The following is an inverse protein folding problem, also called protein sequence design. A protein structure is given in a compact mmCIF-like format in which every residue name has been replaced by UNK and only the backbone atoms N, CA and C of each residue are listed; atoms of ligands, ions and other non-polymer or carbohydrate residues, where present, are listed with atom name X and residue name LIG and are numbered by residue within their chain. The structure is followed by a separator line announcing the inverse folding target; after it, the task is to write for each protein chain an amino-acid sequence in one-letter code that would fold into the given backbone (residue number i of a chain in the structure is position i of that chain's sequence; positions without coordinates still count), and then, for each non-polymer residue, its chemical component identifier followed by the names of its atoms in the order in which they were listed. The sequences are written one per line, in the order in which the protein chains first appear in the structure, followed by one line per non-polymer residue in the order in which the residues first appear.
data_IF_612698313307
#
_entry.id   IF_612698313307
#
_cell.length_a   1.000
_cell.length_b   1.000
_cell.length_c   1.000
_cell.angle_alpha   90.00
_cell.angle_beta   90.00
_cell.angle_gamma   90.00
#
_symmetry.space_group_name_H-M   'P 1'
#
loop_
_entity.id
_entity.type
_entity.pdbx_description
1 polymer ?
#
# COMPACT_ATOMS: atom_id res chain seq x y z
N UNK A 1 62.98 34.88 59.66
CA UNK A 1 62.32 33.52 60.12
C UNK A 1 60.78 33.86 59.92
N UNK A 2 60.32 35.02 60.50
CA UNK A 2 58.89 35.46 60.44
C UNK A 2 58.14 35.74 58.94
N UNK A 3 58.93 36.41 57.92
CA UNK A 3 58.42 36.47 57.00
C UNK A 3 58.32 34.92 56.06
N UNK A 4 59.38 34.05 56.18
CA UNK A 4 59.20 32.82 55.77
C UNK A 4 57.72 32.06 56.31
N UNK A 5 57.44 32.47 57.59
CA UNK A 5 56.27 31.45 58.61
C UNK A 5 55.10 32.66 58.11
N UNK A 6 55.28 33.50 57.53
CA UNK A 6 53.71 34.35 56.77
C UNK A 6 53.31 33.12 56.08
N UNK A 7 54.81 33.12 54.67
CA UNK A 7 54.41 32.73 53.62
C UNK A 7 54.12 31.16 53.45
N UNK A 8 54.43 30.64 54.92
CA UNK A 8 53.80 29.11 54.92
C UNK A 8 52.52 29.09 55.15
N UNK A 9 52.22 30.13 56.26
CA UNK A 9 50.93 30.53 56.44
C UNK A 9 49.76 30.88 55.08
N UNK A 10 50.24 31.30 54.46
CA UNK A 10 49.60 32.19 52.96
C UNK A 10 49.16 30.39 52.19
N UNK A 11 50.49 29.90 51.68
CA UNK A 11 50.36 28.36 50.84
C UNK A 11 49.81 27.53 51.78
N UNK A 12 49.78 27.30 52.93
CA UNK A 12 48.41 26.24 53.53
C UNK A 12 46.98 26.77 53.50
N UNK A 13 46.99 28.26 53.67
CA UNK A 13 45.53 28.49 53.80
C UNK A 13 45.13 28.20 52.06
N UNK A 14 46.15 28.64 50.83
CA UNK A 14 45.98 27.61 49.37
C UNK A 14 45.84 26.55 49.45
N UNK A 15 46.23 25.64 50.03
CA UNK A 15 46.10 24.56 50.01
C UNK A 15 44.63 23.96 50.63
N UNK A 16 44.07 24.35 51.86
CA UNK A 16 42.87 24.59 52.24
C UNK A 16 42.10 24.44 51.54
N UNK A 17 42.09 25.46 50.51
CA UNK A 17 40.84 26.16 49.17
C UNK A 17 40.84 25.29 48.50
N UNK A 18 41.84 24.96 48.17
CA UNK A 18 41.71 23.52 46.63
C UNK A 18 41.54 22.32 47.20
N UNK A 19 41.70 22.21 48.53
CA UNK A 19 41.27 20.71 48.94
C UNK A 19 40.09 20.59 49.35
N UNK A 20 39.30 22.01 49.60
CA UNK A 20 37.68 22.19 49.21
C UNK A 20 37.30 22.37 47.88
N UNK A 21 37.44 22.82 47.01
CA UNK A 21 37.47 22.80 45.89
C UNK A 21 37.30 21.21 45.31
N UNK A 22 38.23 20.05 45.84
CA UNK A 22 38.41 19.01 45.79
C UNK A 22 37.43 18.17 46.11
N UNK A 23 37.00 18.08 47.14
CA UNK A 23 35.96 17.63 47.54
C UNK A 23 34.28 17.58 47.51
N UNK A 24 34.09 19.52 46.96
CA UNK A 24 32.87 19.75 46.06
C UNK A 24 32.81 18.74 44.86
N UNK A 25 34.27 18.55 43.89
CA UNK A 25 33.92 17.87 42.55
C UNK A 25 33.85 16.85 42.51
N UNK A 26 34.67 16.12 43.68
CA UNK A 26 34.33 14.94 44.11
C UNK A 26 32.80 14.33 44.04
N UNK A 27 31.95 15.15 44.75
CA UNK A 27 30.92 14.87 45.20
C UNK A 27 29.85 15.17 44.13
N UNK A 28 29.73 16.12 43.27
CA UNK A 28 29.39 16.27 41.95
C UNK A 28 29.69 15.23 40.92
N UNK A 29 31.24 14.61 41.05
CA UNK A 29 31.20 13.33 40.16
C UNK A 29 30.41 11.94 40.66
N UNK A 30 30.14 12.05 42.16
CA UNK A 30 29.38 11.01 42.50
C UNK A 30 28.03 10.79 41.99
N UNK A 31 27.36 12.07 42.24
CA UNK A 31 26.14 12.47 41.94
C UNK A 31 25.78 12.05 40.41
N UNK A 32 26.81 12.58 39.32
CA UNK A 32 26.59 12.16 38.00
C UNK A 32 26.72 10.96 37.45
N UNK A 33 27.92 10.21 38.56
CA UNK A 33 27.75 8.81 38.47
C UNK A 33 26.35 8.32 38.58
N UNK A 34 25.48 8.22 39.80
CA UNK A 34 24.46 7.84 40.05
C UNK A 34 23.13 8.06 39.21
N UNK A 35 23.23 9.15 38.78
CA UNK A 35 22.20 10.00 37.58
C UNK A 35 22.64 9.02 35.99
N UNK A 36 24.22 8.69 35.78
CA UNK A 36 24.61 7.25 34.70
C UNK A 36 23.81 5.76 35.38
N UNK A 37 24.23 5.24 36.09
CA UNK A 37 23.59 3.99 36.72
C UNK A 37 22.35 4.06 36.64
N UNK A 38 21.26 5.09 36.84
CA UNK A 38 19.75 5.21 36.56
C UNK A 38 19.50 5.01 35.03
N UNK A 39 19.70 5.77 34.21
CA UNK A 39 20.03 5.45 32.99
C UNK A 39 20.25 4.31 32.54
N UNK A 40 21.33 3.89 32.97
CA UNK A 40 21.79 2.67 32.35
C UNK A 40 20.63 1.25 32.63
N UNK A 41 20.32 1.58 33.71
CA UNK A 41 18.91 0.97 33.96
C UNK A 41 17.80 0.75 33.56
N UNK A 42 17.87 2.20 33.00
CA UNK A 42 16.55 2.56 32.50
C UNK A 42 16.90 2.05 30.90
N UNK A 43 17.32 1.92 30.33
CA UNK A 43 17.87 2.10 28.82
C UNK A 43 17.71 -0.02 29.14
N UNK A 44 18.68 -0.95 29.75
CA UNK A 44 17.94 -2.01 30.32
C UNK A 44 16.72 -2.48 29.96
N UNK A 45 16.24 -1.69 30.86
CA UNK A 45 14.77 -1.90 30.59
C UNK A 45 14.06 -1.91 29.35
N UNK A 46 14.47 -1.13 29.04
CA UNK A 46 13.67 -0.72 27.08
C UNK A 46 14.22 -1.50 26.31
N UNK A 47 15.52 -2.32 26.07
CA UNK A 47 16.08 -3.10 25.60
C UNK A 47 15.46 -4.72 25.87
N UNK A 48 14.57 -4.63 27.21
CA UNK A 48 14.48 -6.07 27.37
C UNK A 48 12.38 -6.00 26.59
N UNK A 49 12.01 -5.03 26.95
CA UNK A 49 10.20 -4.52 25.91
C UNK A 49 10.92 -4.61 24.48
N UNK A 50 12.02 -4.19 23.80
CA UNK A 50 12.21 -4.45 23.09
C UNK A 50 12.28 -5.93 22.20
N UNK A 51 13.06 -6.38 22.93
CA UNK A 51 13.04 -8.11 22.66
C UNK A 51 11.80 -8.78 22.44
N UNK A 52 10.68 -8.19 24.15
CA UNK A 52 9.51 -9.07 23.88
C UNK A 52 8.54 -8.81 22.72
N UNK A 53 9.21 -7.79 22.30
CA UNK A 53 7.92 -7.23 20.79
C UNK A 53 8.24 -7.86 19.77
N UNK A 54 9.44 -7.89 19.72
CA UNK A 54 10.04 -9.01 18.68
C UNK A 54 10.54 -10.24 18.42
N UNK A 55 9.54 -10.70 20.16
CA UNK A 55 9.07 -12.27 19.85
C UNK A 55 7.69 -12.33 19.74
N UNK A 56 7.06 -11.54 19.81
CA UNK A 56 5.38 -11.50 19.10
C UNK A 56 5.23 -10.97 18.14
N UNK A 57 6.21 -10.44 17.44
CA UNK A 57 6.04 -9.71 15.96
C UNK A 57 6.67 -11.36 15.28
N UNK A 58 7.35 -12.47 15.45
CA UNK A 58 7.87 -13.13 14.84
C UNK A 58 6.71 -14.74 15.17
N UNK A 59 6.09 -14.45 15.99
CA UNK A 59 5.09 -15.23 16.21
C UNK A 59 3.81 -15.13 15.29
N UNK A 60 3.38 -13.68 15.30
CA UNK A 60 2.38 -13.38 13.87
C UNK A 60 2.66 -13.82 13.02
N UNK A 61 4.27 -13.36 12.79
CA UNK A 61 5.14 -13.72 10.80
C UNK A 61 4.19 -14.75 10.91
N UNK A 62 4.76 -15.96 11.64
CA UNK A 62 4.55 -17.16 11.34
C UNK A 62 3.06 -18.24 11.14
N UNK A 63 2.19 -17.31 12.17
CA UNK A 63 0.58 -17.76 11.51
C UNK A 63 0.20 -17.07 10.18
N UNK A 64 0.67 -15.94 9.62
CA UNK A 64 0.48 -15.63 8.32
C UNK A 64 1.18 -16.35 7.33
N UNK A 65 2.22 -16.86 7.65
CA UNK A 65 2.76 -17.62 6.43
C UNK A 65 1.88 -19.11 6.75
N UNK A 66 1.19 -19.58 7.59
CA UNK A 66 0.28 -20.56 7.94
C UNK A 66 -0.37 -20.15 7.30
N UNK A 67 -1.30 -18.96 7.25
CA UNK A 67 -2.97 -18.76 6.23
C UNK A 67 -2.70 -18.83 4.77
N UNK A 68 -0.87 -18.35 4.76
CA UNK A 68 -0.83 -18.25 3.55
C UNK A 68 -0.61 -19.47 2.31
N UNK A 69 -0.15 -20.71 3.55
CA UNK A 69 -0.52 -21.78 2.78
C UNK A 69 -1.68 -21.92 2.32
N UNK A 70 -2.72 -22.08 3.46
CA UNK A 70 -3.91 -22.33 3.49
C UNK A 70 -4.71 -21.68 2.38
N UNK A 71 -4.10 -20.70 1.38
CA UNK A 71 -5.31 -19.71 0.98
C UNK A 71 -4.62 -20.50 -0.40
N UNK A 72 -3.19 -20.33 -0.65
CA UNK A 72 -2.09 -21.57 -1.98
C UNK A 72 -3.11 -22.88 -2.36
N UNK A 73 -3.35 -22.97 -1.23
CA UNK A 73 -4.03 -25.08 -1.08
C UNK A 73 -5.26 -24.72 -1.90
N UNK A 74 -5.92 -24.36 -1.59
CA UNK A 74 -7.70 -23.28 -1.74
C UNK A 74 -7.35 -23.17 -3.15
N UNK A 75 -6.58 -22.38 -3.25
CA UNK A 75 -6.30 -21.67 -4.96
C UNK A 75 -6.30 -22.91 -5.89
N UNK A 76 -5.37 -23.79 -5.44
CA UNK A 76 -5.11 -25.01 -6.30
C UNK A 76 -6.42 -25.99 -6.87
N UNK A 77 -7.39 -25.96 -5.21
CA UNK A 77 -8.45 -26.86 -5.07
C UNK A 77 -9.39 -25.75 -6.39
N UNK A 78 -9.39 -24.77 -6.34
CA UNK A 78 -10.17 -23.70 -7.41
C UNK A 78 -10.03 -24.13 -8.89
N UNK A 79 -8.75 -24.40 -8.52
CA UNK A 79 -8.52 -24.53 -10.28
C UNK A 79 -8.48 -26.02 -10.77
N UNK A 80 -8.59 -27.25 -10.15
CA UNK A 80 -9.05 -28.43 -10.40
C UNK A 80 -10.22 -28.06 -10.64
N UNK A 81 -11.03 -27.60 -9.45
CA UNK A 81 -12.58 -27.20 -10.28
C UNK A 81 -13.01 -26.75 -11.24
N UNK A 82 -12.19 -25.74 -11.80
CA UNK A 82 -12.52 -25.05 -13.01
C UNK A 82 -11.90 -26.08 -14.33
N UNK A 83 -10.66 -26.86 -14.45
CA UNK A 83 -10.81 -27.76 -15.32
C UNK A 83 -11.61 -28.73 -15.54
N UNK A 84 -12.59 -28.95 -13.91
CA UNK A 84 -13.17 -30.10 -14.19
C UNK A 84 -14.60 -29.71 -15.33
N UNK A 85 -14.87 -28.34 -14.54
CA UNK A 85 -15.94 -27.63 -15.38
C UNK A 85 -16.23 -27.33 -16.67
N UNK A 86 -14.24 -26.73 -17.21
CA UNK A 86 -14.26 -26.87 -18.27
C UNK A 86 -14.61 -28.44 -19.63
N UNK A 87 -14.06 -29.50 -19.09
CA UNK A 87 -13.94 -30.80 -19.24
C UNK A 87 -15.92 -31.00 -19.62
N UNK A 88 -16.64 -30.52 -18.49
CA UNK A 88 -17.85 -30.65 -18.33
C UNK A 88 -18.83 -30.11 -19.88
N UNK A 89 -18.27 -29.14 -19.86
CA UNK A 89 -18.75 -27.67 -20.68
C UNK A 89 -18.25 -28.58 -22.07
N UNK A 90 -16.72 -28.86 -21.63
CA UNK A 90 -16.45 -29.69 -23.70
C UNK A 90 -17.59 -30.83 -24.06
N UNK A 91 -17.96 -31.86 -22.63
CA UNK A 91 -18.74 -32.80 -23.19
C UNK A 91 -20.06 -32.33 -23.08
N UNK A 92 -20.87 -31.33 -22.20
CA UNK A 92 -22.30 -31.06 -23.33
C UNK A 92 -22.25 -30.22 -24.34
N UNK A 93 -21.06 -29.63 -24.60
CA UNK A 93 -20.80 -29.63 -26.33
C UNK A 93 -21.13 -30.53 -27.30
N UNK A 94 -20.53 -31.62 -27.09
CA UNK A 94 -20.13 -32.70 -27.59
C UNK A 94 -22.02 -33.44 -27.76
N UNK A 95 -22.11 -33.29 -26.53
CA UNK A 95 -23.55 -34.52 -26.28
C UNK A 95 -24.62 -33.41 -27.22
N UNK A 96 -24.34 -32.33 -26.85
CA UNK A 96 -25.18 -31.30 -28.26
C UNK A 96 -25.08 -31.35 -29.52
N UNK A 97 -24.02 -31.84 -29.81
CA UNK A 97 -23.80 -32.14 -31.21
C UNK A 97 -24.31 -33.71 -31.79
N UNK A 98 -24.06 -34.42 -30.83
CA UNK A 98 -24.55 -36.17 -31.11
C UNK A 98 -25.49 -35.78 -30.97
N UNK A 99 -26.89 -35.06 -29.88
CA UNK A 99 -28.19 -34.74 -30.40
C UNK A 99 -28.40 -33.85 -31.40
N UNK A 100 -27.55 -33.26 -32.07
CA UNK A 100 -28.16 -32.48 -33.35
C UNK A 100 -27.60 -33.34 -34.56
N UNK A 101 -27.34 -34.24 -34.32
CA UNK A 101 -26.86 -35.51 -35.57
C UNK A 101 -27.84 -36.37 -35.14
N UNK A 102 -28.52 -37.08 -34.27
CA UNK A 102 -29.58 -38.16 -33.98
C UNK A 102 -30.61 -37.45 -34.15
N UNK A 103 -31.01 -36.02 -34.05
CA UNK A 103 -31.95 -35.06 -34.55
C UNK A 103 -32.11 -35.19 -36.61
N UNK A 104 -30.91 -35.26 -36.55
CA UNK A 104 -30.58 -35.04 -38.63
C UNK A 104 -31.47 -37.04 -39.04
N UNK A 105 -30.84 -38.14 -38.08
CA UNK A 105 -30.68 -39.48 -38.62
C UNK A 105 -32.19 -39.60 -38.05
N UNK A 106 -33.27 -39.17 -37.39
CA UNK A 106 -34.52 -39.11 -37.13
C UNK A 106 -35.40 -38.30 -38.40
N UNK A 107 -34.85 -38.07 -38.89
CA UNK A 107 -35.09 -36.72 -39.67
C UNK A 107 -35.43 -37.52 -41.24
N UNK A 108 -34.53 -38.85 -41.77
CA UNK A 108 -34.66 -39.77 -43.01
C UNK A 108 -35.43 -40.67 -42.74
N UNK A 109 -36.71 -40.65 -42.07
CA UNK A 109 -37.79 -41.97 -41.91
C UNK A 109 -39.34 -41.31 -42.13
N UNK A 110 -39.46 -40.07 -43.13
CA UNK A 110 -40.83 -39.74 -43.44
C UNK A 110 -40.65 -38.91 -44.42
N UNK A 111 -41.12 -39.55 -45.99
CA UNK A 111 -41.58 -38.61 -46.89
C UNK A 111 -42.56 -38.30 -46.97
N UNK A 112 -43.19 -37.26 -46.89
CA UNK A 112 -44.19 -36.54 -47.39
C UNK A 112 -43.95 -34.93 -47.38
N UNK A 113 -43.79 -34.81 -48.80
CA UNK A 113 -43.94 -33.18 -49.33
C UNK A 113 -44.40 -32.02 -48.62
N UNK A 114 -44.01 -31.24 -48.23
CA UNK A 114 -44.79 -30.17 -47.80
C UNK A 114 -43.33 -28.69 -48.08
N UNK A 115 -43.56 -27.62 -48.25
CA UNK A 115 -43.14 -26.04 -48.49
C UNK A 115 -42.64 -25.59 -47.55
N UNK A 116 -41.00 -25.21 -47.75
CA UNK A 116 -40.39 -24.19 -46.62
C UNK A 116 -39.71 -24.52 -45.35
N UNK A 117 -39.19 -25.30 -45.07
CA UNK A 117 -38.47 -25.64 -43.87
C UNK A 117 -37.02 -25.06 -43.60
N UNK A 118 -36.19 -24.68 -44.71
CA UNK A 118 -34.99 -24.78 -45.15
C UNK A 118 -34.02 -23.71 -44.84
N UNK A 119 -35.03 -22.61 -44.99
CA UNK A 119 -34.53 -20.92 -44.61
C UNK A 119 -34.68 -21.00 -42.58
N UNK A 120 -35.72 -21.67 -42.62
CA UNK A 120 -36.04 -21.17 -40.98
C UNK A 120 -34.81 -22.21 -40.23
N UNK A 121 -34.51 -23.22 -40.71
CA UNK A 121 -33.08 -23.69 -39.82
C UNK A 121 -31.42 -22.81 -40.20
N UNK A 122 -31.27 -22.39 -41.16
CA UNK A 122 -30.27 -21.51 -41.77
C UNK A 122 -30.47 -19.66 -41.09
N UNK A 123 -31.92 -19.93 -40.75
CA UNK A 123 -31.95 -18.58 -40.10
C UNK A 123 -32.06 -18.90 -38.63
N UNK A 124 -32.13 -19.74 -38.19
CA UNK A 124 -31.84 -20.30 -36.81
C UNK A 124 -30.58 -20.15 -36.62
N UNK A 125 -29.89 -20.72 -37.14
CA UNK A 125 -28.45 -20.90 -36.95
C UNK A 125 -27.65 -19.20 -37.36
N UNK A 126 -27.87 -18.44 -38.15
CA UNK A 126 -27.64 -16.90 -38.45
C UNK A 126 -28.05 -16.20 -36.94
N UNK A 127 -29.23 -16.44 -36.36
CA UNK A 127 -29.52 -15.74 -35.31
C UNK A 127 -28.86 -16.41 -33.79
N UNK A 128 -28.50 -17.99 -34.11
CA UNK A 128 -27.63 -18.02 -32.79
C UNK A 128 -26.11 -17.53 -32.71
N UNK A 129 -25.52 -17.58 -33.78
CA UNK A 129 -24.41 -16.71 -34.40
C UNK A 129 -24.72 -15.45 -33.98
N UNK A 130 -25.36 -14.63 -34.43
CA UNK A 130 -25.82 -12.93 -33.67
C UNK A 130 -25.78 -12.93 -32.26
N UNK A 131 -26.49 -14.06 -32.29
CA UNK A 131 -26.45 -13.78 -30.77
C UNK A 131 -25.13 -14.01 -29.61
N UNK A 132 -24.26 -15.20 -30.28
CA UNK A 132 -22.91 -15.14 -29.90
C UNK A 132 -22.00 -14.17 -29.74
N UNK A 133 -22.56 -13.46 -31.31
CA UNK A 133 -21.54 -12.33 -31.10
C UNK A 133 -21.72 -11.12 -30.80
N UNK A 134 -22.50 -11.06 -30.20
CA UNK A 134 -23.62 -9.79 -29.48
C UNK A 134 -23.64 -10.23 -28.07
N UNK A 135 -23.60 -11.06 -27.45
CA UNK A 135 -23.08 -12.21 -25.98
C UNK A 135 -21.35 -11.82 -25.84
N UNK A 136 -20.88 -12.15 -27.03
CA UNK A 136 -19.39 -11.34 -27.50
C UNK A 136 -18.77 -10.48 -26.97
N UNK A 137 -19.79 -9.96 -27.81
CA UNK A 137 -19.48 -8.08 -27.58
C UNK A 137 -20.18 -7.70 -26.44
N UNK A 138 -21.18 -8.00 -25.86
CA UNK A 138 -21.66 -7.50 -24.26
C UNK A 138 -20.78 -7.84 -22.98
N UNK A 139 -19.94 -9.12 -23.46
CA UNK A 139 -18.94 -9.54 -22.31
C UNK A 139 -17.74 -8.32 -22.32
N UNK A 140 -17.48 -8.24 -23.56
CA UNK A 140 -15.89 -7.67 -23.74
C UNK A 140 -16.49 -6.06 -23.12
N UNK A 141 -17.62 -5.81 -23.41
CA UNK A 141 -18.16 -4.58 -23.38
C UNK A 141 -18.62 -4.45 -21.68
N UNK A 142 -18.62 -5.23 -20.84
CA UNK A 142 -18.35 -4.93 -19.63
C UNK A 142 -17.51 -5.03 -18.74
N UNK A 143 -16.26 -6.33 -19.76
CA UNK A 143 -14.96 -5.99 -19.29
C UNK A 143 -14.33 -4.42 -19.32
N UNK A 144 -14.87 -4.13 -20.81
CA UNK A 144 -14.64 -2.56 -20.74
C UNK A 144 -15.23 -1.59 -19.82
N UNK A 145 -16.45 -1.53 -19.30
CA UNK A 145 -16.76 -0.86 -18.52
C UNK A 145 -16.25 -1.36 -17.03
N UNK A 146 -16.30 -2.23 -16.86
CA UNK A 146 -15.48 -2.72 -15.58
C UNK A 146 -13.80 -2.04 -15.37
N UNK A 147 -13.04 -2.07 -16.38
CA UNK A 147 -11.40 -1.68 -16.53
C UNK A 147 -11.78 0.03 -16.59
N UNK A 148 -12.66 0.57 -17.25
CA UNK A 148 -13.04 1.92 -17.23
C UNK A 148 -13.25 2.55 -16.12
N UNK A 149 -14.42 1.73 -14.88
CA UNK A 149 -14.42 2.25 -13.70
C UNK A 149 -13.34 2.18 -12.69
N UNK A 150 -12.91 0.70 -12.81
CA UNK A 150 -11.64 0.83 -12.13
C UNK A 150 -10.49 1.76 -12.18
N UNK A 151 -10.17 2.83 -13.55
CA UNK A 151 -9.54 3.65 -13.61
C UNK A 151 -9.86 5.17 -13.29
N UNK A 152 -11.38 5.16 -13.28
CA UNK A 152 -12.32 6.01 -12.91
C UNK A 152 -11.79 6.28 -11.32
N UNK A 153 -12.02 5.12 -10.78
CA UNK A 153 -11.53 5.47 -9.51
C UNK A 153 -10.33 5.85 -8.99
N UNK A 154 -9.63 4.76 -9.45
CA UNK A 154 -8.12 5.51 -9.24
C UNK A 154 -7.48 6.81 -9.44
N UNK A 155 -7.94 7.54 -10.60
CA UNK A 155 -8.12 8.73 -11.58
C UNK A 155 -8.70 10.14 -10.00
N UNK A 156 -10.02 9.41 -9.64
CA UNK A 156 -10.68 10.17 -8.70
C UNK A 156 -9.64 10.63 -7.03
N UNK A 157 -8.97 8.85 -7.08
CA UNK A 157 -8.62 9.23 -5.67
C UNK A 157 -7.22 9.96 -5.65
N UNK A 158 -6.61 10.03 -6.96
CA UNK A 158 -5.56 10.81 -7.37
C UNK A 158 -5.96 12.62 -7.22
N UNK A 159 -6.79 12.59 -7.54
CA UNK A 159 -7.75 14.33 -7.41
C UNK A 159 -7.98 14.61 -5.94
N UNK A 160 -7.92 13.47 -5.28
CA UNK A 160 -8.48 13.70 -3.84
C UNK A 160 -6.92 13.94 -3.30
N UNK A 161 -6.19 13.15 -3.45
CA UNK A 161 -4.72 13.08 -2.50
C UNK A 161 -3.82 14.19 -3.24
N UNK A 162 -3.80 14.71 -4.74
CA UNK A 162 -3.48 15.62 -5.16
C UNK A 162 -4.00 17.20 -4.41
N UNK A 163 -5.36 17.15 -4.52
CA UNK A 163 -5.68 18.05 -3.51
C UNK A 163 -5.13 18.29 -2.38
N UNK A 164 -5.06 17.39 -1.56
CA UNK A 164 -4.72 17.27 -0.22
C UNK A 164 -2.98 17.23 -0.24
N UNK A 165 -2.33 17.10 -0.91
CA UNK A 165 -1.04 17.26 -1.16
C UNK A 165 -0.46 18.64 -1.41
N UNK A 166 -1.03 19.30 -2.26
CA UNK A 166 -1.00 20.54 -2.65
C UNK A 166 -1.89 21.96 -2.21
N UNK A 167 -2.39 21.48 -1.02
CA UNK A 167 -3.20 22.51 -0.38
C UNK A 167 -1.91 23.32 0.48
N UNK A 168 -1.34 24.44 0.19
CA UNK A 168 -0.85 25.33 1.06
C UNK A 168 -1.50 25.53 2.34
N UNK A 169 -2.55 25.55 2.80
CA UNK A 169 -2.90 25.67 4.06
C UNK A 169 -2.94 24.26 5.22
N UNK A 170 -2.75 23.09 4.02
CA UNK A 170 -2.88 22.55 4.84
C UNK A 170 -2.06 22.25 6.21
N UNK A 171 -2.43 21.81 7.69
CA UNK A 171 -1.83 21.51 8.82
C UNK A 171 -1.53 19.80 9.14
N UNK A 172 -2.32 18.78 7.85
CA UNK A 172 -1.54 17.89 8.52
C UNK A 172 -0.37 17.62 8.33
N UNK A 173 -0.30 16.22 9.16
CA UNK A 173 1.16 15.68 9.62
C UNK A 173 1.71 15.47 8.59
N UNK A 174 1.10 13.89 7.71
CA UNK A 174 1.31 14.02 6.80
C UNK A 174 2.03 15.02 5.23
N UNK A 175 1.18 15.99 5.15
CA UNK A 175 1.60 16.65 4.24
C UNK A 175 2.76 17.49 4.29
N UNK A 176 2.41 17.99 5.40
CA UNK A 176 4.00 18.81 6.42
C UNK A 176 5.27 17.81 6.11
N UNK A 177 5.10 16.46 6.64
CA UNK A 177 6.44 15.81 6.77
C UNK A 177 6.91 15.39 5.01
N UNK A 178 5.90 15.44 4.19
CA UNK A 178 5.89 14.67 2.96
C UNK A 178 6.77 15.90 2.19
N UNK A 179 6.08 17.33 2.07
CA UNK A 179 6.85 18.14 1.87
C UNK A 179 8.17 18.80 2.32
N UNK A 180 8.19 18.72 3.36
CA UNK A 180 9.69 19.09 4.45
C UNK A 180 10.72 18.32 3.69
N UNK A 181 10.48 16.93 3.63
CA UNK A 181 11.30 15.63 2.68
C UNK A 181 12.00 16.32 1.79
N UNK A 182 10.46 16.64 0.69
CA UNK A 182 10.82 17.06 -0.91
C UNK A 182 11.92 18.17 -0.96
N UNK A 183 11.60 19.44 0.63
CA UNK A 183 12.83 20.88 0.10
C UNK A 183 13.82 19.98 0.60
N UNK A 184 14.08 19.33 1.75
CA UNK A 184 15.40 18.78 2.30
C UNK A 184 16.33 17.82 1.48
N UNK A 185 15.52 16.71 0.88
CA UNK A 185 16.12 16.14 -0.42
C UNK A 185 17.15 16.89 -1.55
N UNK A 186 15.98 17.88 -2.25
CA UNK A 186 16.23 18.91 -2.67
C UNK A 186 17.42 20.03 -2.22
N UNK A 187 17.76 20.31 -1.09
CA UNK A 187 18.74 20.79 -0.33
C UNK A 187 19.67 19.96 -0.76
N UNK A 188 19.78 18.70 -0.34
CA UNK A 188 20.72 17.66 -0.39
C UNK A 188 21.49 17.40 -1.65
N UNK A 189 20.65 16.98 -2.85
CA UNK A 189 21.17 17.31 -3.70
C UNK A 189 22.20 18.49 -4.56
N UNK A 190 21.32 19.68 -4.17
CA UNK A 190 22.13 20.71 -4.02
C UNK A 190 23.60 20.95 -3.57
N UNK A 191 23.45 20.59 -2.17
CA UNK A 191 24.46 20.49 -0.98
C UNK A 191 26.08 19.57 -2.17
N UNK A 192 25.33 18.75 -2.73
CA UNK A 192 26.09 16.99 -3.06
C UNK A 192 26.96 18.04 -4.14
N UNK A 193 26.03 18.66 -5.20
CA UNK A 193 26.43 19.10 -6.84
C UNK A 193 27.09 20.67 -6.52
N UNK A 194 27.30 21.17 -5.48
CA UNK A 194 27.75 22.35 -4.77
C UNK A 194 28.98 22.51 -4.53
N UNK A 195 29.49 21.54 -3.27
CA UNK A 195 30.52 21.13 -3.00
C UNK A 195 31.48 20.20 -3.42
N UNK A 196 32.61 20.52 -3.12
CA UNK A 196 33.86 19.41 -3.19
C UNK A 196 33.66 18.50 -2.84
N UNK A 197 33.53 17.00 -3.16
CA UNK A 197 33.78 16.06 -1.38
C UNK A 197 33.53 14.56 -2.77
N UNK A 198 34.33 13.92 -2.42
CA UNK A 198 34.39 12.65 -2.74
C UNK A 198 33.21 11.29 -2.17
N UNK A 199 33.04 11.94 -0.47
CA UNK A 199 32.27 10.78 -0.11
C UNK A 199 31.27 10.24 -0.50
N UNK A 200 30.76 8.94 0.07
CA UNK A 200 29.27 8.17 -0.86
C UNK A 200 28.45 8.86 0.30
N UNK A 201 28.47 9.26 1.92
CA UNK A 201 27.58 9.30 2.38
C UNK A 201 26.97 10.68 1.58
N UNK A 202 27.52 11.86 1.26
CA UNK A 202 26.77 12.94 0.77
C UNK A 202 25.83 12.48 0.08
N UNK A 203 26.15 11.61 -1.24
CA UNK A 203 25.33 11.07 -2.27
C UNK A 203 24.36 10.32 -1.96
N UNK A 204 24.70 9.61 -1.31
CA UNK A 204 23.29 8.61 -0.71
C UNK A 204 21.94 9.40 0.28
N UNK A 205 22.76 10.60 0.72
CA UNK A 205 21.60 11.28 1.80
C UNK A 205 20.66 11.89 1.17
N UNK A 206 20.12 12.06 0.37
CA UNK A 206 19.00 12.70 -0.34
C UNK A 206 18.05 11.12 -0.62
N UNK A 207 18.67 9.83 -1.19
CA UNK A 207 18.30 8.66 -1.18
C UNK A 207 17.33 8.18 0.00
N UNK A 208 18.04 8.17 0.91
CA UNK A 208 18.17 7.93 2.32
C UNK A 208 17.14 8.42 3.16
N UNK A 209 17.15 10.09 2.86
CA UNK A 209 16.14 10.32 3.69
C UNK A 209 14.52 10.68 2.71
N UNK A 210 14.62 10.37 1.51
CA UNK A 210 13.18 9.96 0.75
C UNK A 210 12.98 8.81 1.09
N UNK A 211 13.32 7.55 1.24
CA UNK A 211 13.32 6.49 1.32
C UNK A 211 12.44 6.09 2.98
N UNK A 212 13.45 6.83 3.75
CA UNK A 212 12.46 6.63 5.16
C UNK A 212 11.71 7.45 5.68
N UNK A 213 11.37 8.56 5.26
CA UNK A 213 10.31 9.34 5.16
C UNK A 213 9.02 8.60 4.38
N UNK A 214 9.06 8.39 3.38
CA UNK A 214 8.54 7.60 2.66
C UNK A 214 7.82 6.25 3.07
N UNK A 215 8.77 5.60 3.62
CA UNK A 215 8.54 4.28 4.01
C UNK A 215 7.71 4.42 5.35
N UNK A 216 8.06 5.55 6.48
CA UNK A 216 7.25 5.68 7.46
C UNK A 216 6.06 6.36 7.22
N UNK A 217 5.70 7.40 6.61
CA UNK A 217 4.55 7.55 5.56
C UNK A 217 3.46 6.30 4.87
N UNK A 218 3.72 5.90 4.00
CA UNK A 218 3.67 4.38 3.74
C UNK A 218 2.72 3.42 4.71
N UNK A 219 3.45 3.50 5.37
CA UNK A 219 3.32 2.19 7.05
C UNK A 219 2.20 3.18 7.95
N UNK A 220 2.03 4.48 8.43
CA UNK A 220 1.24 4.90 8.95
C UNK A 220 0.49 6.13 8.82
N UNK A 221 1.27 6.92 7.66
CA UNK A 221 0.09 8.31 6.96
C UNK A 221 -1.18 8.07 7.02
N UNK A 222 -1.89 7.18 6.57
CA UNK A 222 -3.12 7.09 6.32
C UNK A 222 -3.82 6.30 7.67
N UNK A 223 -3.11 5.74 8.42
CA UNK A 223 -4.05 5.29 9.59
C UNK A 223 -5.13 5.79 10.58
N UNK A 224 -6.05 5.01 11.57
CA UNK A 224 -6.54 5.93 12.52
C UNK A 224 -5.92 6.78 13.16
N UNK A 225 -6.63 8.16 13.39
CA UNK A 225 -5.49 9.23 14.13
C UNK A 225 -6.08 8.70 15.92
N UNK A 226 -4.95 8.68 16.51
CA UNK A 226 -5.35 8.27 18.08
C UNK A 226 -5.15 9.88 18.90
N UNK A 227 -6.48 10.15 19.80
CA UNK A 227 -6.42 11.34 20.24
C UNK A 227 -5.61 11.04 21.68
N UNK A 228 -5.17 11.87 22.64
CA UNK A 228 -4.26 11.79 24.10
C UNK A 228 -5.13 10.90 24.76
N UNK A 229 -6.25 10.17 25.00
CA UNK A 229 -7.16 9.51 25.36
C UNK A 229 -7.08 8.01 24.94
N UNK A 230 -6.04 7.85 23.98
CA UNK A 230 -5.95 6.80 23.11
C UNK A 230 -6.84 6.13 22.41
N UNK A 231 -7.86 6.89 21.73
CA UNK A 231 -9.18 6.66 20.95
C UNK A 231 -8.72 6.52 20.14
N UNK A 232 -9.45 6.03 18.95
CA UNK A 232 -8.79 5.66 16.95
C UNK A 232 -10.28 6.48 16.75
N UNK A 233 -9.68 6.99 15.88
CA UNK A 233 -10.58 7.61 14.98
C UNK A 233 -10.22 7.42 13.34
N UNK A 234 -11.56 7.73 12.89
CA UNK A 234 -10.67 7.54 11.44
C UNK A 234 -9.85 9.03 10.87
N UNK A 235 -8.93 8.69 10.06
CA UNK A 235 -8.32 9.41 9.43
C UNK A 235 -9.36 10.81 8.63
N UNK A 236 -9.31 11.84 8.92
CA UNK A 236 -10.22 13.17 8.18
C UNK A 236 -9.98 13.27 6.65
N UNK A 237 -8.69 12.96 6.19
CA UNK A 237 -8.62 12.89 4.52
C UNK A 237 -9.27 11.56 3.98
N UNK A 238 -9.22 10.71 4.38
CA UNK A 238 -9.42 8.65 4.21
C UNK A 238 -11.60 9.23 4.62
N UNK A 239 -11.87 9.76 5.90
CA UNK A 239 -13.26 9.75 5.57
C UNK A 239 -13.92 10.51 5.03
N UNK A 240 -13.36 11.52 4.20
CA UNK A 240 -13.83 12.90 3.34
C UNK A 240 -13.95 11.95 2.04
N UNK A 241 -12.85 11.55 1.46
CA UNK A 241 -12.16 10.84 0.25
C UNK A 241 -13.37 9.80 0.22
N UNK A 242 -13.76 8.93 1.11
CA UNK A 242 -14.49 7.80 1.36
C UNK A 242 -16.26 8.11 0.90
N UNK A 243 -16.33 9.33 1.65
CA UNK A 243 -17.44 9.98 1.14
C UNK A 243 -18.25 10.60 -0.18
N UNK A 244 -17.17 10.92 -0.65
CA UNK A 244 -16.84 11.57 -2.18
C UNK A 244 -17.16 10.47 -3.32
N UNK A 245 -16.11 9.46 -2.98
CA UNK A 245 -15.78 8.37 -3.77
C UNK A 245 -17.07 7.27 -3.79
N UNK A 246 -17.73 7.38 -2.94
CA UNK A 246 -18.69 6.30 -2.86
C UNK A 246 -20.07 6.98 -3.56
N UNK A 247 -20.15 8.36 -3.25
CA UNK A 247 -21.11 9.34 -4.21
C UNK A 247 -21.00 9.04 -5.34
N UNK A 248 -19.74 9.20 -5.94
CA UNK A 248 -19.51 9.42 -7.39
C UNK A 248 -19.74 7.81 -7.50
N UNK A 249 -19.27 6.54 -7.35
CA UNK A 249 -19.68 5.29 -7.78
C UNK A 249 -21.08 5.19 -7.64
N UNK A 250 -21.93 5.57 -6.78
CA UNK A 250 -23.13 5.31 -7.20
C UNK A 250 -24.01 5.80 -8.11
N UNK A 251 -23.21 6.55 -8.90
CA UNK A 251 -24.18 7.01 -10.03
C UNK A 251 -23.82 5.89 -10.99
N UNK A 252 -22.93 4.96 -11.26
CA UNK A 252 -22.91 4.05 -12.41
C UNK A 252 -23.11 2.69 -11.77
N UNK A 253 -23.60 1.86 -10.49
CA UNK A 253 -24.35 0.78 -9.67
C UNK A 253 -25.22 1.31 -9.14
N UNK A 254 -26.11 0.21 -8.79
CA UNK A 254 -27.16 0.17 -7.72
C UNK A 254 -26.34 -1.04 -6.75
N UNK A 255 -26.83 -0.72 -5.81
CA UNK A 255 -26.23 -1.59 -4.56
C UNK A 255 -27.49 -2.03 -4.28
N UNK A 256 -27.60 -3.79 -3.57
CA UNK A 256 -28.40 -4.62 -2.65
C UNK A 256 -28.34 -3.45 -1.32
N UNK A 257 -29.63 -3.11 -0.72
CA UNK A 257 -29.40 -2.20 0.43
C UNK A 257 -28.51 -2.98 2.00
N UNK A 258 -28.82 -4.85 1.87
CA UNK A 258 -28.10 -5.39 3.07
C UNK A 258 -26.44 -5.26 2.86
N UNK A 259 -25.95 -5.13 1.50
CA UNK A 259 -24.39 -5.31 1.28
C UNK A 259 -24.18 -3.44 1.35
N UNK A 260 -25.11 -2.92 1.05
CA UNK A 260 -24.59 -1.28 0.88
C UNK A 260 -23.22 -0.82 2.01
N UNK A 261 -23.73 -0.73 3.01
CA UNK A 261 -22.48 -0.32 4.31
C UNK A 261 -21.03 -0.93 4.25
N UNK A 262 -21.03 -2.31 4.02
CA UNK A 262 -19.83 -3.13 3.74
C UNK A 262 -19.46 -2.15 2.63
N UNK A 263 -20.26 -2.64 1.49
CA UNK A 263 -19.21 -1.91 0.22
C UNK A 263 -18.94 -0.56 0.23
N UNK A 264 -19.44 0.33 0.60
CA UNK A 264 -18.60 1.28 0.96
C UNK A 264 -17.77 1.96 1.72
N UNK A 265 -17.80 0.98 3.08
CA UNK A 265 -17.26 0.58 3.99
C UNK A 265 -15.92 0.38 3.02
N UNK A 266 -15.38 -0.65 2.10
CA UNK A 266 -14.46 -1.05 1.48
C UNK A 266 -13.37 0.31 0.61
N UNK A 267 -14.34 1.41 -0.07
CA UNK A 267 -13.71 2.28 -0.50
C UNK A 267 -12.73 3.45 0.34
N UNK A 268 -13.21 3.61 1.75
CA UNK A 268 -11.48 3.87 2.10
C UNK A 268 -10.56 2.90 2.41
N UNK A 269 -10.28 1.75 2.47
CA UNK A 269 -9.50 0.66 2.56
C UNK A 269 -8.52 1.07 1.22
N UNK A 270 -9.47 1.27 -0.22
CA UNK A 270 -9.06 1.58 -1.58
C UNK A 270 -8.41 2.74 -1.90
N UNK A 271 -8.94 3.38 -0.85
CA UNK A 271 -8.10 5.03 -1.22
C UNK A 271 -6.88 4.58 -0.70
N UNK A 272 -6.56 3.93 0.86
CA UNK A 272 -5.64 4.68 1.43
C UNK A 272 -4.19 3.17 0.74
N UNK A 273 -5.02 2.49 0.54
CA UNK A 273 -4.26 1.37 -0.53
C UNK A 273 -3.54 2.33 -2.03
N UNK A 274 -4.54 2.87 -2.36
CA UNK A 274 -3.76 3.50 -3.99
C UNK A 274 -3.02 4.99 -3.06
N UNK A 275 -3.26 5.89 -2.30
CA UNK A 275 -2.40 6.79 -2.31
C UNK A 275 -0.94 6.93 -1.32
N UNK A 276 -1.09 4.66 -0.44
CA UNK A 276 0.09 4.40 -0.06
C UNK A 276 0.96 4.21 -1.07
N UNK A 277 0.49 3.25 -2.06
CA UNK A 277 1.11 2.93 -3.25
C UNK A 277 1.86 3.89 -4.04
N UNK A 278 0.94 4.94 -4.36
CA UNK A 278 1.68 5.70 -5.15
C UNK A 278 2.29 7.25 -4.79
N UNK A 279 1.96 7.52 -3.44
CA UNK A 279 2.69 8.66 -3.07
C UNK A 279 3.91 8.33 -2.44
N UNK A 280 3.61 7.01 -1.54
CA UNK A 280 4.80 6.53 -1.02
C UNK A 280 5.67 6.00 -1.31
N UNK A 281 4.92 4.23 -1.79
CA UNK A 281 6.10 2.94 -1.77
C UNK A 281 6.70 3.17 -3.02
N UNK A 282 6.04 3.59 -4.19
CA UNK A 282 7.23 3.93 -5.45
C UNK A 282 8.00 5.12 -5.22
N UNK A 283 8.01 5.78 -4.01
CA UNK A 283 8.81 6.73 -3.93
C UNK A 283 10.40 6.02 -2.84
N UNK A 284 10.32 5.08 -2.35
CA UNK A 284 10.83 4.30 -1.56
C UNK A 284 12.07 3.39 -2.15
N UNK A 285 11.19 3.09 -3.41
CA UNK A 285 12.69 2.26 -4.50
C UNK A 285 13.62 3.50 -5.18
N UNK A 286 14.39 2.66 -5.62
CA UNK A 286 15.24 3.17 -5.97
C UNK A 286 16.41 2.53 -7.55
N UNK A 287 16.14 3.16 -8.95
CA UNK A 287 15.53 4.53 -9.19
C UNK A 287 14.12 5.19 -8.73
N UNK A 288 13.15 5.93 -7.92
CA UNK A 288 12.02 6.32 -8.09
C UNK A 288 11.10 5.58 -9.09
N UNK A 289 10.08 5.23 -8.69
CA UNK A 289 9.34 4.52 -9.59
C UNK A 289 8.05 5.62 -10.21
N UNK A 290 7.80 5.78 -11.29
CA UNK A 290 6.55 6.59 -11.99
C UNK A 290 5.79 5.84 -12.67
N UNK A 291 4.59 6.29 -12.66
CA UNK A 291 3.01 6.00 -13.12
C UNK A 291 3.36 6.33 -14.58
N UNK A 292 2.27 5.38 -15.19
CA UNK A 292 2.25 5.65 -16.49
C UNK A 292 0.97 5.13 -17.30
N UNK A 293 0.22 5.92 -17.65
CA UNK A 293 -1.44 5.71 -17.90
C UNK A 293 -0.92 5.76 -19.44
N UNK A 294 -1.26 4.58 -20.12
CA UNK A 294 -1.00 3.96 -21.86
C UNK A 294 -2.04 5.17 -22.01
N UNK A 295 -1.80 5.75 -23.10
CA UNK A 295 -2.86 6.51 -24.44
C UNK A 295 -3.11 4.86 -25.38
N UNK A 296 -4.51 4.86 -25.86
CA UNK A 296 -5.11 4.57 -27.18
C UNK A 296 -3.68 4.21 -28.30
N UNK A 297 -2.68 4.62 -28.24
CA UNK A 297 -2.13 4.94 -29.54
C UNK A 297 -1.04 4.39 -28.82
N UNK A 298 -0.80 4.20 -27.84
CA UNK A 298 0.39 3.84 -27.37
C UNK A 298 1.40 2.24 -27.58
N UNK A 299 1.77 1.49 -27.88
CA UNK A 299 2.52 0.29 -28.24
C UNK A 299 3.08 -0.12 -27.40
N UNK A 300 1.91 -1.51 -26.65
CA UNK A 300 2.01 -1.81 -25.23
C UNK A 300 2.93 -3.29 -25.34
N UNK A 301 4.18 -3.39 -24.90
CA UNK A 301 5.08 -4.47 -25.16
C UNK A 301 4.54 -5.82 -23.92
N UNK A 302 3.59 -6.37 -24.49
CA UNK A 302 3.26 -7.59 -23.66
C UNK A 302 4.16 -8.34 -22.99
N UNK A 303 5.67 -8.32 -23.49
CA UNK A 303 6.87 -8.77 -23.04
C UNK A 303 7.03 -8.19 -21.35
N UNK A 304 6.89 -7.00 -20.76
CA UNK A 304 6.48 -6.37 -20.08
C UNK A 304 5.70 -6.15 -19.30
N UNK A 305 4.18 -6.87 -19.01
CA UNK A 305 2.92 -7.48 -18.47
C UNK A 305 3.45 -8.15 -17.72
N UNK A 306 3.26 -8.92 -16.69
CA UNK A 306 2.96 -9.77 -15.85
C UNK A 306 1.81 -9.81 -15.76
N UNK A 307 1.28 -11.59 -16.47
CA UNK A 307 -0.21 -11.56 -16.89
C UNK A 307 -0.37 -12.51 -15.04
#
# INVERSE_FOLDING_TARGET
IQEKDKEIQEKDKEIQEKDKEIQEKDKEIQEKDKEIQEKDKEIQGKDKEIQGKDKEIQEKDKEIQETDKEIQEKDKEIQEKNKIIHNKDYEIHELERKSSELGVEAGIKTKLQLPDSVTLKDDIINLQNSLEEYITKCKDQKLIIKAVLKRHVIEKIFEYASGYFNNPNARDIEVIMYKRCKDIVKLAKDFAEQRDGVDETTKVLPIKLRQQICAVLGNRGFNNVINKNKQHFLHDFIKRSQFFLNNEINIYRKLNPEKKKEIEDMAGDIIRKTVTLFWFRLNVQEPAAYRYWFKNTDKINTNTMEL
#
